data_IF_879485310236
#
_entry.id   IF_879485310236
#
_cell.length_a   1.000
_cell.length_b   1.000
_cell.length_c   1.000
_cell.angle_alpha   90.00
_cell.angle_beta   90.00
_cell.angle_gamma   90.00
#
_symmetry.space_group_name_H-M   'P 1'
#
loop_
_entity.id
_entity.type
_entity.pdbx_description
1 polymer ?
#
# COMPACT_ATOMS: atom_id res chain seq x y z
N UNK A 1 12.00 -20.38 -5.90
CA UNK A 1 11.53 -19.58 -4.76
C UNK A 1 12.08 -18.03 -5.47
N UNK A 2 11.31 -17.62 -6.15
CA UNK A 2 11.81 -15.90 -7.01
C UNK A 2 10.92 -15.37 -5.88
N UNK A 3 12.20 -14.26 -5.52
CA UNK A 3 11.96 -13.72 -4.06
C UNK A 3 11.02 -12.53 -4.14
N UNK A 4 9.97 -12.41 -3.09
CA UNK A 4 9.03 -11.02 -3.33
C UNK A 4 9.11 -9.89 -3.60
N UNK A 5 11.03 -9.46 -3.85
CA UNK A 5 11.19 -8.43 -4.15
C UNK A 5 11.12 -7.69 -5.61
N UNK A 6 10.57 -8.30 -6.66
CA UNK A 6 10.63 -8.13 -7.64
C UNK A 6 9.03 -7.78 -8.49
N UNK A 7 8.08 -7.77 -7.39
CA UNK A 7 6.51 -7.72 -7.73
C UNK A 7 5.99 -6.19 -7.22
N UNK A 8 6.92 -4.78 -7.55
CA UNK A 8 7.30 -3.75 -7.21
C UNK A 8 6.40 -3.45 -8.69
N UNK A 9 5.38 -2.81 -8.69
CA UNK A 9 4.71 -2.27 -10.39
C UNK A 9 4.43 -0.93 -10.15
N UNK A 10 5.05 -0.22 -11.18
CA UNK A 10 4.65 1.13 -11.50
C UNK A 10 4.44 2.42 -11.10
N UNK A 11 5.28 3.08 -10.80
CA UNK A 11 5.61 4.37 -9.98
C UNK A 11 5.03 4.88 -10.74
N UNK A 12 3.90 5.53 -11.46
CA UNK A 12 3.61 6.83 -12.13
C UNK A 12 4.09 7.94 -11.29
N UNK A 13 5.18 8.36 -10.60
CA UNK A 13 5.88 9.47 -9.87
C UNK A 13 7.12 9.95 -10.31
N UNK A 14 7.77 10.43 -11.50
CA UNK A 14 8.83 10.40 -12.12
C UNK A 14 9.54 11.92 -11.04
N UNK A 15 9.05 12.62 -10.52
CA UNK A 15 9.29 13.55 -9.42
C UNK A 15 9.54 13.17 -7.96
N UNK A 16 8.71 11.96 -7.41
CA UNK A 16 8.85 11.13 -6.42
C UNK A 16 10.41 10.58 -5.91
N UNK A 17 10.38 10.46 -7.23
CA UNK A 17 11.20 8.84 -7.22
C UNK A 17 13.17 9.64 -7.05
N UNK A 18 12.67 11.30 -7.59
CA UNK A 18 14.10 11.74 -7.55
C UNK A 18 14.54 11.81 -6.14
N UNK A 19 13.37 11.85 -4.93
CA UNK A 19 13.73 12.11 -3.73
C UNK A 19 13.56 11.26 -2.73
N UNK A 20 12.32 10.61 -2.90
CA UNK A 20 12.10 9.38 -2.39
C UNK A 20 12.33 7.41 -2.32
N UNK A 21 12.26 6.69 -1.67
CA UNK A 21 11.80 5.54 -2.49
C UNK A 21 10.36 5.27 -2.14
N UNK A 22 9.84 4.80 -3.62
CA UNK A 22 8.35 4.57 -4.11
C UNK A 22 8.27 3.25 -4.40
N UNK A 23 7.24 2.84 -3.37
CA UNK A 23 6.81 1.55 -3.76
C UNK A 23 5.34 1.44 -4.49
N UNK A 24 5.14 1.13 -5.80
CA UNK A 24 3.98 1.02 -6.21
C UNK A 24 3.07 -0.48 -5.57
N UNK A 25 1.64 -0.42 -5.36
CA UNK A 25 0.70 -1.27 -4.48
C UNK A 25 -0.43 -1.26 -5.66
N UNK A 26 -0.39 -2.56 -6.38
CA UNK A 26 -1.70 -3.05 -7.22
C UNK A 26 -2.41 -3.51 -6.06
N UNK A 27 -3.89 -3.44 -6.24
CA UNK A 27 -4.60 -3.80 -5.33
C UNK A 27 -5.34 -4.88 -5.70
N UNK A 28 -5.58 -6.13 -4.46
CA UNK A 28 -6.39 -7.36 -5.24
C UNK A 28 -7.60 -6.80 -6.06
N UNK A 29 -7.62 -7.67 -6.95
CA UNK A 29 -8.97 -8.00 -7.78
C UNK A 29 -8.87 -7.15 -9.44
N UNK A 30 -6.88 -6.80 -9.29
CA UNK A 30 -6.37 -6.12 -10.75
C UNK A 30 -5.30 -6.78 -10.87
N UNK A 31 -4.76 -7.42 -11.96
CA UNK A 31 -3.78 -7.77 -12.50
C UNK A 31 -2.50 -6.62 -12.35
N UNK A 32 -1.37 -7.66 -11.62
CA UNK A 32 -0.90 -8.84 -11.12
C UNK A 32 -1.31 -9.26 -10.16
N UNK A 33 -2.06 -9.07 -9.31
CA UNK A 33 -2.78 -8.92 -7.87
C UNK A 33 -3.38 -10.13 -8.30
N UNK A 34 -3.53 -10.98 -7.21
CA UNK A 34 -4.99 -12.08 -6.89
C UNK A 34 -5.88 -11.82 -7.44
N UNK A 35 -7.13 -11.95 -7.86
CA UNK A 35 -8.24 -11.81 -8.24
C UNK A 35 -8.98 -12.86 -6.95
N UNK A 36 -9.55 -11.81 -5.97
CA UNK A 36 -10.67 -12.72 -4.90
C UNK A 36 -11.77 -12.72 -5.17
N UNK A 37 -12.77 -13.75 -5.15
CA UNK A 37 -14.07 -13.53 -4.74
C UNK A 37 -15.00 -12.34 -3.46
N UNK A 38 -14.21 -12.25 -2.75
CA UNK A 38 -14.59 -11.26 -1.58
C UNK A 38 -13.17 -10.79 -1.01
N UNK A 39 -13.97 -9.84 0.00
CA UNK A 39 -12.82 -9.05 1.29
C UNK A 39 -12.39 -7.76 0.19
N UNK A 40 -13.03 -6.99 -0.39
CA UNK A 40 -12.84 -5.93 -1.02
C UNK A 40 -13.45 -4.67 -0.32
N UNK A 41 -13.91 -5.16 1.50
CA UNK A 41 -14.39 -4.30 2.18
C UNK A 41 -13.26 -2.99 2.39
N UNK A 42 -13.30 -1.88 3.04
CA UNK A 42 -12.18 -1.23 3.33
C UNK A 42 -10.85 -1.69 4.27
N UNK A 43 -11.91 -2.45 5.43
CA UNK A 43 -10.47 -3.05 6.26
C UNK A 43 -9.76 -3.99 5.84
N UNK A 44 -10.24 -5.18 4.98
CA UNK A 44 -9.52 -6.10 4.28
C UNK A 44 -8.42 -5.71 2.76
N UNK A 45 -9.30 -4.34 2.39
CA UNK A 45 -8.23 -3.74 1.51
C UNK A 45 -7.30 -3.27 2.41
N UNK A 46 -7.10 -2.19 3.28
CA UNK A 46 -6.14 -1.70 4.05
C UNK A 46 -5.24 -2.98 4.67
N UNK A 47 -5.69 -3.75 4.65
CA UNK A 47 -5.34 -5.14 5.48
C UNK A 47 -4.08 -5.64 4.54
N UNK A 48 -4.32 -5.58 3.79
CA UNK A 48 -3.41 -6.20 2.25
C UNK A 48 -2.33 -5.34 1.79
N UNK A 49 -2.68 -4.09 2.03
CA UNK A 49 -1.49 -2.71 2.04
C UNK A 49 -0.57 -2.79 3.49
N UNK A 50 -1.32 -3.46 4.70
CA UNK A 50 -0.26 -3.52 6.03
C UNK A 50 -0.01 -4.64 6.09
N UNK A 51 -0.18 -6.14 4.81
CA UNK A 51 0.39 -6.84 4.94
C UNK A 51 1.71 -6.94 3.70
N UNK A 52 1.65 -5.86 2.56
CA UNK A 52 2.30 -5.52 1.60
C UNK A 52 3.77 -4.89 2.54
N UNK A 53 3.80 -3.63 3.62
CA UNK A 53 4.18 -2.85 4.02
C UNK A 53 5.19 -3.99 5.22
N UNK A 54 4.70 -4.67 5.94
CA UNK A 54 5.15 -5.97 6.95
C UNK A 54 5.93 -6.50 6.04
N UNK A 55 6.16 -7.12 4.56
CA UNK A 55 6.40 -8.14 3.75
C UNK A 55 8.02 -6.79 3.45
N UNK A 56 8.01 -6.36 3.71
CA UNK A 56 9.08 -4.74 2.99
C UNK A 56 9.93 -4.10 4.26
N UNK A 57 9.12 -4.48 5.65
CA UNK A 57 10.08 -4.06 6.31
C UNK A 57 10.08 -2.33 6.95
N UNK A 58 8.47 -2.19 6.43
CA UNK A 58 8.44 -0.74 6.54
C UNK A 58 7.74 -0.49 8.08
N UNK A 59 7.99 -1.06 8.77
CA UNK A 59 7.04 -1.00 10.26
C UNK A 59 8.69 -0.02 11.33
N UNK A 60 7.94 0.59 12.16
CA UNK A 60 8.60 0.99 13.25
C UNK A 60 8.96 2.20 12.98
N UNK A 61 10.41 2.79 12.89
CA UNK A 61 11.16 3.84 12.48
C UNK A 61 11.04 4.07 10.72
N UNK A 62 10.53 3.35 10.16
CA UNK A 62 10.70 3.42 8.73
C UNK A 62 9.14 3.50 8.00
N UNK A 63 8.48 4.41 8.64
CA UNK A 63 6.36 4.05 8.33
C UNK A 63 6.58 4.63 7.45
N UNK A 64 5.34 4.67 6.22
CA UNK A 64 5.73 5.15 4.69
C UNK A 64 4.29 6.26 5.04
N UNK A 65 5.02 7.58 4.28
CA UNK A 65 3.71 8.09 3.58
C UNK A 65 2.60 7.48 2.53
N UNK A 66 1.24 7.37 2.93
CA UNK A 66 0.47 6.52 1.79
C UNK A 66 0.17 7.14 1.43
N UNK A 67 0.04 7.44 0.15
CA UNK A 67 -0.61 8.36 -1.29
C UNK A 67 -1.25 7.59 -2.09
N UNK A 68 -3.27 7.60 -2.06
CA UNK A 68 -4.06 7.14 -2.32
C UNK A 68 -4.89 8.23 -3.21
N UNK A 69 -5.76 7.73 -4.30
CA UNK A 69 -6.23 8.32 -5.21
C UNK A 69 -7.94 7.77 -5.41
N UNK A 70 -8.85 8.99 -4.93
CA UNK A 70 -10.25 8.32 -5.10
C UNK A 70 -10.62 6.64 -4.54
N UNK A 71 -11.42 5.47 -4.97
CA UNK A 71 -11.43 4.80 -3.69
C UNK A 71 -10.68 4.62 -3.02
N UNK A 72 -9.23 4.50 -3.42
CA UNK A 72 -8.38 4.60 -2.61
C UNK A 72 -8.18 5.13 -0.67
N UNK A 73 -9.08 6.34 -1.15
CA UNK A 73 -9.40 6.55 0.24
C UNK A 73 -10.40 5.92 1.40
N UNK A 74 -10.65 4.85 1.07
CA UNK A 74 -11.23 4.07 1.67
C UNK A 74 -10.37 2.77 2.35
N UNK A 75 -9.35 2.50 1.72
CA UNK A 75 -8.69 2.12 2.33
C UNK A 75 -7.35 2.84 3.51
N UNK A 76 -7.34 4.06 2.91
CA UNK A 76 -6.73 4.92 3.57
C UNK A 76 -7.10 5.37 4.87
N UNK A 77 -8.63 6.04 4.79
CA UNK A 77 -9.08 6.15 6.11
C UNK A 77 -9.25 4.84 7.20
N UNK A 78 -9.54 3.82 6.67
CA UNK A 78 -9.27 2.43 7.65
C UNK A 78 -7.97 2.43 8.25
N UNK A 79 -6.72 2.70 7.37
CA UNK A 79 -5.56 2.31 8.37
C UNK A 79 -5.09 3.87 8.84
N UNK A 80 -5.17 4.74 8.65
CA UNK A 80 -5.58 5.91 9.96
C UNK A 80 -6.34 5.60 11.01
N UNK A 81 -7.46 5.07 10.82
CA UNK A 81 -7.95 5.02 12.37
C UNK A 81 -8.09 3.34 12.76
N UNK A 82 -7.26 2.66 12.39
CA UNK A 82 -7.33 1.43 13.29
C UNK A 82 -5.90 1.71 13.44
N UNK A 83 -4.93 2.03 12.56
CA UNK A 83 -3.54 1.65 12.73
C UNK A 83 -2.85 3.12 12.36
N UNK A 84 -2.98 4.12 13.23
CA UNK A 84 -2.15 5.37 12.70
C UNK A 84 -1.04 5.10 13.04
N UNK A 85 -0.60 4.82 14.11
CA UNK A 85 1.33 3.97 14.31
C UNK A 85 1.80 3.19 13.62
N UNK A 86 1.06 2.98 12.21
CA UNK A 86 1.96 2.43 10.97
C UNK A 86 2.20 3.44 9.90
N UNK A 87 1.44 4.25 10.10
CA UNK A 87 2.37 5.03 8.54
C UNK A 87 3.00 6.82 9.74
N UNK A 88 3.67 7.66 8.72
CA UNK A 88 4.04 8.71 8.71
C UNK A 88 3.07 9.70 8.45
N UNK A 89 2.45 9.27 7.38
CA UNK A 89 0.71 10.84 7.23
C UNK A 89 0.23 9.84 6.10
N UNK A 90 -1.02 10.58 5.87
CA UNK A 90 -1.94 10.03 4.40
C UNK A 90 -1.78 10.91 3.63
N UNK A 91 -1.79 10.69 2.19
CA UNK A 91 -2.59 12.04 1.18
C UNK A 91 -3.64 11.35 0.34
N UNK A 92 -4.26 12.22 0.52
CA UNK A 92 -6.08 11.70 -0.58
C UNK A 92 -6.36 11.90 -2.06
#
# INVERSE_FOLDING_TARGET
>A
MESVRERIIAARSAKLIERYHVYGITRRGFAPSSIATSGYLADSLADDVLTVLDSLGLTGARRPVLVGHSIAGEELSSIGSRYPERVAGLVY
#
